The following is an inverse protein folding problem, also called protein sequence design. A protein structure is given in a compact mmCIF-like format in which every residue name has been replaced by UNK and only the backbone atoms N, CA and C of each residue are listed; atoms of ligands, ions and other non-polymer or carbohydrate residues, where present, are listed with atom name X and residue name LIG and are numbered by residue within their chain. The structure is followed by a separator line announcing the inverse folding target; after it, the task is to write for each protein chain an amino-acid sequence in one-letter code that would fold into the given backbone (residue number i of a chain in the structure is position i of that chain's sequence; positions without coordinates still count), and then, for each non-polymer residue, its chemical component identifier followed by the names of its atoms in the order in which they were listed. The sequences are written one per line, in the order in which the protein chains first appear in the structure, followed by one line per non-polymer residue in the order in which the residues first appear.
data_IF_814666624040
#
_entry.id   IF_814666624040
#
_cell.length_a   1.000
_cell.length_b   1.000
_cell.length_c   1.000
_cell.angle_alpha   90.00
_cell.angle_beta   90.00
_cell.angle_gamma   90.00
#
_symmetry.space_group_name_H-M   'P 1'
#
loop_
_entity.id
_entity.type
_entity.pdbx_description
1 polymer ?
#
# COMPACT_ATOMS: atom_id res chain seq x y z
N UNK A 1 -8.59 -32.57 31.93
CA UNK A 1 -8.04 -32.08 30.84
C UNK A 1 -7.15 -32.15 30.05
N UNK A 2 -6.58 -33.50 29.14
CA UNK A 2 -5.56 -33.90 29.66
C UNK A 2 -5.42 -34.42 28.04
N UNK A 3 -5.96 -33.36 26.81
CA UNK A 3 -6.39 -34.04 25.28
C UNK A 3 -4.66 -33.01 24.81
N UNK A 4 -3.91 -32.34 25.76
CA UNK A 4 -2.72 -31.71 25.14
C UNK A 4 -1.78 -32.15 25.13
N UNK A 5 -1.08 -33.51 25.85
CA UNK A 5 -0.17 -34.19 25.95
C UNK A 5 0.58 -35.80 25.84
N UNK A 6 -0.36 -36.14 24.08
CA UNK A 6 -0.41 -37.16 23.94
C UNK A 6 0.42 -37.06 22.64
N UNK A 7 1.97 -37.25 22.41
CA UNK A 7 2.55 -36.85 21.29
C UNK A 7 2.96 -36.19 20.77
N UNK A 8 3.95 -35.33 20.84
CA UNK A 8 4.52 -34.18 19.89
C UNK A 8 4.29 -34.91 18.37
N UNK A 9 3.55 -34.77 18.06
CA UNK A 9 3.86 -36.08 16.41
C UNK A 9 4.50 -34.47 15.27
N UNK A 10 5.18 -35.06 15.06
CA UNK A 10 6.39 -33.99 14.34
C UNK A 10 5.92 -33.37 13.09
N UNK A 11 5.07 -34.37 12.03
CA UNK A 11 4.23 -34.04 11.16
C UNK A 11 3.09 -33.04 11.57
N UNK A 12 2.35 -32.67 12.09
CA UNK A 12 1.59 -32.21 12.71
C UNK A 12 2.33 -30.83 13.15
N UNK A 13 3.65 -30.20 13.66
CA UNK A 13 4.38 -29.61 14.08
C UNK A 13 4.63 -28.42 12.78
N UNK A 14 5.09 -29.42 11.35
CA UNK A 14 5.75 -28.81 10.36
C UNK A 14 4.76 -28.07 9.44
N UNK A 15 3.35 -28.99 9.46
CA UNK A 15 2.32 -28.36 8.76
C UNK A 15 1.78 -27.49 9.61
N UNK A 16 1.94 -26.93 11.06
CA UNK A 16 1.25 -25.68 11.69
C UNK A 16 2.70 -24.88 11.39
N UNK A 17 3.57 -24.73 11.47
CA UNK A 17 4.53 -23.78 11.04
C UNK A 17 4.20 -23.70 9.71
N UNK A 18 4.29 -23.87 8.26
CA UNK A 18 4.06 -23.99 7.19
C UNK A 18 2.91 -22.56 7.56
N UNK A 19 1.29 -23.32 7.76
CA UNK A 19 0.04 -22.10 8.25
C UNK A 19 0.71 -21.07 9.02
N UNK A 20 1.18 -21.58 9.77
CA UNK A 20 2.16 -19.64 10.29
C UNK A 20 2.83 -18.86 8.95
N UNK A 21 3.94 -19.65 8.62
CA UNK A 21 4.44 -18.96 7.58
C UNK A 21 3.52 -18.01 6.29
N UNK A 22 2.71 -18.89 6.03
CA UNK A 22 1.51 -18.59 5.03
C UNK A 22 0.29 -17.63 5.71
N UNK A 23 0.09 -17.87 7.19
CA UNK A 23 -1.04 -16.68 7.85
C UNK A 23 0.38 -15.42 7.85
N UNK A 24 1.29 -15.55 8.43
CA UNK A 24 1.87 -13.95 8.43
C UNK A 24 2.20 -13.68 6.58
N UNK A 25 2.36 -14.44 5.94
CA UNK A 25 2.54 -13.87 4.44
C UNK A 25 1.24 -12.83 4.12
N UNK A 26 0.35 -13.40 4.12
CA UNK A 26 -1.11 -13.26 4.37
C UNK A 26 -1.53 -11.76 5.17
N UNK A 27 -0.95 -11.37 6.13
CA UNK A 27 -0.88 -10.09 6.43
C UNK A 27 -0.20 -9.46 6.15
N UNK A 28 0.60 -9.48 6.15
CA UNK A 28 1.89 -8.43 5.59
C UNK A 28 0.91 -8.27 3.70
N UNK A 29 0.41 -9.14 2.92
CA UNK A 29 0.58 -8.52 1.86
C UNK A 29 -0.99 -7.85 2.13
N UNK A 30 -2.09 -8.06 3.15
CA UNK A 30 -3.12 -7.64 2.99
C UNK A 30 -2.83 -6.20 3.62
N UNK A 31 -2.26 -5.91 4.32
CA UNK A 31 -1.29 -5.05 5.12
C UNK A 31 -1.06 -3.86 3.32
N UNK A 32 0.47 -4.24 3.02
CA UNK A 32 0.16 -3.32 1.83
C UNK A 32 -0.96 -3.00 1.19
N UNK A 33 -1.71 -3.89 0.93
CA UNK A 33 -2.84 -3.25 -0.37
C UNK A 33 -3.80 -2.21 0.70
N UNK A 34 -3.84 -2.29 1.94
CA UNK A 34 -4.60 -1.38 2.10
C UNK A 34 -3.58 -0.34 2.73
N UNK A 35 -2.30 0.01 2.78
CA UNK A 35 -1.27 1.23 2.52
C UNK A 35 -1.91 1.77 1.37
N UNK A 36 -2.06 1.74 0.04
CA UNK A 36 -1.97 1.85 -0.80
C UNK A 36 -3.23 2.98 -0.74
N UNK A 37 -3.41 4.04 -0.96
CA UNK A 37 -4.69 4.80 -1.39
C UNK A 37 -5.53 4.45 -2.59
N UNK A 38 -7.03 4.06 -2.04
CA UNK A 38 -7.77 3.58 -3.38
C UNK A 38 -8.03 4.20 -4.64
N UNK A 39 -7.83 5.90 -4.02
CA UNK A 39 -8.43 7.07 -4.75
C UNK A 39 -7.39 7.39 -5.91
N UNK A 40 -5.94 7.70 -5.56
CA UNK A 40 -5.35 8.25 -6.16
C UNK A 40 -3.99 7.11 -6.52
N UNK A 41 -3.78 6.03 -5.71
CA UNK A 41 -3.07 4.88 -5.77
C UNK A 41 -1.76 5.74 -5.59
N UNK A 42 -1.55 6.64 -4.31
CA UNK A 42 -0.49 6.95 -3.76
C UNK A 42 -0.15 5.71 -3.02
N UNK A 43 1.20 5.38 -3.02
CA UNK A 43 2.26 4.53 -1.79
C UNK A 43 3.14 5.25 -0.91
N UNK A 44 3.10 5.30 0.47
CA UNK A 44 4.00 5.88 1.02
C UNK A 44 5.12 5.19 0.93
N UNK A 45 5.64 3.82 0.62
CA UNK A 45 6.60 2.75 0.81
C UNK A 45 7.15 3.39 -0.43
N UNK A 46 6.78 3.61 -1.35
CA UNK A 46 7.90 4.09 -2.69
C UNK A 46 7.86 5.76 -2.42
N UNK A 47 7.30 6.01 -1.94
CA UNK A 47 7.19 7.91 -2.18
C UNK A 47 9.19 7.89 -1.03
N UNK A 48 8.93 6.86 0.16
CA UNK A 48 10.03 7.29 1.30
C UNK A 48 11.10 6.85 0.63
N UNK A 49 10.96 5.83 -0.53
CA UNK A 49 12.29 5.41 -1.20
C UNK A 49 12.75 5.97 -2.22
N UNK A 50 11.54 6.10 -3.64
CA UNK A 50 12.08 6.85 -4.72
C UNK A 50 10.65 7.62 -4.71
N UNK A 51 10.93 9.34 -4.31
CA UNK A 51 9.31 9.96 -4.18
C UNK A 51 9.25 10.16 -6.04
N UNK A 52 10.10 10.78 -7.17
CA UNK A 52 10.15 10.72 -8.34
C UNK A 52 9.02 9.28 -9.29
N UNK A 53 9.73 8.37 -8.54
CA UNK A 53 8.63 7.12 -9.20
C UNK A 53 7.29 6.89 -8.54
N UNK A 54 6.92 7.40 -7.08
CA UNK A 54 5.67 7.71 -6.42
C UNK A 54 4.83 8.74 -7.16
N UNK A 55 5.44 9.97 -7.48
CA UNK A 55 5.15 10.53 -8.29
C UNK A 55 4.60 9.84 -9.63
N UNK A 56 5.52 9.28 -10.61
CA UNK A 56 4.78 9.56 -11.38
C UNK A 56 3.62 8.00 -11.65
N UNK A 57 3.98 7.44 -10.77
CA UNK A 57 2.45 6.33 -11.00
C UNK A 57 1.46 6.84 -10.45
N UNK A 58 1.20 7.74 -9.45
CA UNK A 58 0.05 8.68 -9.35
C UNK A 58 -0.53 9.55 -10.65
N UNK A 59 0.20 10.55 -11.08
CA UNK A 59 0.07 10.93 -12.24
C UNK A 59 -0.31 9.73 -13.59
N UNK A 60 0.15 8.32 -13.89
CA UNK A 60 -0.10 7.74 -14.53
C UNK A 60 -1.40 7.11 -14.21
N UNK A 61 -1.61 6.96 -12.95
CA UNK A 61 -3.43 6.57 -12.58
C UNK A 61 -4.07 7.51 -12.61
N UNK A 62 -4.05 9.25 -12.48
CA UNK A 62 -4.90 9.82 -12.41
C UNK A 62 -5.24 10.42 -14.16
N UNK A 63 -3.94 10.01 -15.07
CA UNK A 63 -4.49 10.18 -16.73
C UNK A 63 -5.51 8.91 -17.17
N UNK A 64 -4.87 7.58 -17.05
CA UNK A 64 -6.01 6.77 -16.73
C UNK A 64 -7.70 6.68 -16.46
N UNK A 65 -7.46 7.49 -15.14
CA UNK A 65 -8.86 7.65 -14.83
C UNK A 65 -9.58 8.73 -15.58
N UNK A 66 -9.03 10.08 -15.84
CA UNK A 66 -9.18 11.11 -16.69
C UNK A 66 -9.81 10.55 -17.73
N UNK A 67 -9.42 9.61 -19.00
CA UNK A 67 -9.60 8.79 -19.73
C UNK A 67 -10.99 7.47 -19.57
N UNK A 68 -11.02 7.20 -18.54
CA UNK A 68 -11.98 6.45 -18.59
C UNK A 68 -13.06 6.58 -18.09
N UNK A 69 -12.95 8.22 -17.19
CA UNK A 69 -14.13 8.89 -17.07
C UNK A 69 -15.18 8.23 -16.15
N UNK A 70 -14.42 6.83 -15.14
CA UNK A 70 -15.38 6.76 -14.01
C UNK A 70 -15.38 7.69 -12.94
N UNK A 71 -14.86 8.39 -12.94
CA UNK A 71 -15.33 9.27 -11.55
C UNK A 71 -15.97 10.28 -11.59
N UNK A 72 -16.28 10.28 -12.56
CA UNK A 72 -18.17 11.47 -12.90
C UNK A 72 -19.03 10.94 -12.41
N UNK A 73 -19.28 9.71 -12.11
CA UNK A 73 -20.45 8.93 -11.38
C UNK A 73 -20.03 8.32 -10.33
N UNK A 74 -19.02 9.23 -9.55
CA UNK A 74 -18.24 8.42 -8.37
C UNK A 74 -18.24 9.44 -7.28
N UNK A 75 -19.54 8.64 -6.11
CA UNK A 75 -19.02 10.17 -4.90
C UNK A 75 -18.09 10.60 -4.62
N UNK A 76 -16.99 10.14 -4.54
CA UNK A 76 -15.26 10.02 -4.69
C UNK A 76 -14.43 10.44 -5.33
N UNK A 77 -14.66 11.88 -5.70
CA UNK A 77 -13.90 12.30 -6.61
C UNK A 77 -12.40 12.52 -6.68
N UNK A 78 -11.27 11.85 -7.12
CA UNK A 78 -9.97 12.36 -6.87
C UNK A 78 -9.63 13.85 -7.39
N UNK A 79 -9.94 14.55 -8.21
CA UNK A 79 -10.11 15.93 -8.63
C UNK A 79 -10.23 16.60 -8.24
N UNK A 80 -11.39 16.73 -6.83
CA UNK A 80 -12.49 17.16 -6.25
C UNK A 80 -11.56 17.29 -4.50
N UNK A 81 -11.28 16.07 -4.31
CA UNK A 81 -10.83 15.91 -2.72
C UNK A 81 -9.03 16.11 -2.81
N UNK A 82 -8.21 16.39 -4.13
CA UNK A 82 -7.02 16.94 -3.80
C UNK A 82 -6.56 17.98 -4.32
N UNK A 83 -6.37 18.52 -3.15
CA UNK A 83 -6.14 20.18 -2.65
C UNK A 83 -5.23 20.72 -4.31
N UNK A 84 -5.53 21.93 -4.73
CA UNK A 84 -5.18 22.51 -6.24
C UNK A 84 -3.65 23.05 -5.89
N UNK A 85 -2.58 22.67 -5.76
CA UNK A 85 -1.00 23.26 -5.49
C UNK A 85 -0.94 24.79 -6.21
N UNK A 86 -1.39 25.85 -5.90
CA UNK A 86 -1.02 26.81 -6.09
C UNK A 86 0.53 27.02 -6.95
N UNK A 87 0.62 26.66 -8.19
CA UNK A 87 1.75 27.01 -8.75
C UNK A 87 3.34 25.75 -8.31
N UNK A 88 3.84 25.30 -9.07
CA UNK A 88 5.13 24.40 -8.72
C UNK A 88 6.54 25.60 -7.90
N UNK A 89 7.01 25.12 -6.63
CA UNK A 89 8.11 26.00 -6.61
C UNK A 89 9.05 24.89 -7.55
N UNK A 90 9.82 25.51 -8.25
CA UNK A 90 10.95 25.03 -8.77
C UNK A 90 11.63 24.04 -7.94
N UNK A 91 11.70 23.12 -8.77
CA UNK A 91 12.65 21.55 -8.60
C UNK A 91 13.58 21.58 -6.84
N UNK A 92 12.84 21.74 -6.07
CA UNK A 92 13.45 21.34 -4.59
C UNK A 92 13.54 19.38 -5.17
N UNK A 93 14.91 19.15 -4.13
CA UNK A 93 15.21 17.95 -4.26
C UNK A 93 14.22 17.56 -2.69
N UNK A 94 14.36 16.11 -3.20
CA UNK A 94 13.34 15.63 -1.55
C UNK A 94 14.36 15.90 -0.25
N UNK A 95 13.41 17.14 0.48
CA UNK A 95 14.05 17.09 1.99
C UNK A 95 13.76 15.33 2.57
N UNK A 96 14.65 14.45 2.66
CA UNK A 96 14.69 13.80 3.35
C UNK A 96 14.88 14.35 4.88
N UNK A 97 14.04 14.50 5.83
CA UNK A 97 13.68 15.10 6.97
C UNK A 97 14.43 13.82 8.34
N UNK A 98 16.00 13.86 8.52
CA UNK A 98 16.49 13.07 9.02
C UNK A 98 15.85 13.21 10.36
N UNK A 99 15.15 12.20 10.97
CA UNK A 99 14.54 12.65 11.88
C UNK A 99 14.81 10.80 12.81
N UNK A 100 16.09 10.55 13.67
CA UNK A 100 16.25 9.54 14.37
C UNK A 100 15.07 9.06 15.32
#
# INVERSE_FOLDING_TARGET
MYIMWQGFDAKVSVVFVFCLIFAEAFVKLRWRLSIVCPHCGFDPVIYTKNPDVACQKVKKRLADRRESGDYLLSSNDPFRNLPKLKSPPAADPPRLSKHI
#
